data_IF_515989283870
#
_entry.id   IF_515989283870
#
_cell.length_a   1.000
_cell.length_b   1.000
_cell.length_c   1.000
_cell.angle_alpha   90.00
_cell.angle_beta   90.00
_cell.angle_gamma   90.00
#
_symmetry.space_group_name_H-M   'P 1'
#
loop_
_entity.id
_entity.type
_entity.pdbx_description
1 polymer ?
#
# COMPACT_ATOMS: atom_id res chain seq x y z
N UNK A 1 -1.09 -58.74 14.64
CA UNK A 1 -2.25 -57.63 14.15
C UNK A 1 -2.49 -56.35 14.93
N UNK A 2 -1.93 -55.18 13.83
CA UNK A 2 -2.28 -53.89 14.38
C UNK A 2 -4.03 -53.28 14.95
N UNK A 3 -4.16 -52.96 16.48
CA UNK A 3 -5.65 -52.87 16.41
C UNK A 3 -6.14 -51.64 15.25
N UNK A 4 -7.34 -51.82 15.09
CA UNK A 4 -8.53 -50.84 14.45
C UNK A 4 -8.37 -49.40 14.48
N UNK A 5 -7.73 -48.37 13.99
CA UNK A 5 -7.53 -46.76 14.30
C UNK A 5 -9.21 -46.43 14.26
N UNK A 6 -9.16 -46.19 15.59
CA UNK A 6 -10.53 -45.26 15.62
C UNK A 6 -10.59 -43.60 14.61
N UNK A 7 -11.46 -43.60 13.57
CA UNK A 7 -11.59 -42.12 13.03
C UNK A 7 -11.83 -40.95 13.89
N UNK A 8 -10.36 -39.94 14.18
CA UNK A 8 -10.56 -38.94 15.07
C UNK A 8 -11.88 -38.15 14.42
N UNK A 9 -12.49 -37.86 15.55
CA UNK A 9 -12.98 -36.47 14.98
C UNK A 9 -12.13 -35.15 14.74
N UNK A 10 -11.97 -34.80 13.79
CA UNK A 10 -11.37 -33.64 13.01
C UNK A 10 -12.25 -32.41 13.61
N UNK A 11 -11.64 -31.46 14.21
CA UNK A 11 -11.85 -29.95 14.76
C UNK A 11 -12.33 -29.81 13.56
N UNK A 12 -13.55 -29.23 13.39
CA UNK A 12 -13.90 -27.81 11.82
C UNK A 12 -12.53 -27.03 11.78
N UNK A 13 -12.04 -27.15 10.30
CA UNK A 13 -10.76 -26.25 10.07
C UNK A 13 -11.63 -24.89 10.78
N UNK A 14 -10.86 -23.83 10.83
CA UNK A 14 -11.06 -22.65 11.23
C UNK A 14 -10.69 -21.25 10.16
N UNK A 15 -11.39 -21.14 9.15
CA UNK A 15 -10.74 -20.28 8.57
C UNK A 15 -9.74 -19.28 8.52
N UNK A 16 -8.89 -18.92 8.07
CA UNK A 16 -7.70 -18.39 8.18
C UNK A 16 -8.08 -16.85 8.49
N UNK A 17 -8.06 -15.87 9.63
CA UNK A 17 -8.26 -14.81 9.28
C UNK A 17 -7.48 -13.75 8.03
N UNK A 18 -8.13 -12.80 7.76
CA UNK A 18 -7.23 -12.11 6.29
C UNK A 18 -6.41 -11.20 6.77
N UNK A 19 -5.22 -10.80 5.63
CA UNK A 19 -3.97 -10.57 6.06
C UNK A 19 -4.04 -8.82 6.43
N UNK A 20 -3.58 -8.56 7.71
CA UNK A 20 -3.19 -7.08 7.85
C UNK A 20 -3.32 -6.16 6.79
N UNK A 21 -4.29 -4.64 7.10
CA UNK A 21 -3.59 -3.73 6.50
C UNK A 21 -2.15 -3.15 6.06
N UNK A 22 -1.88 -3.00 4.63
CA UNK A 22 -0.75 -2.38 4.64
C UNK A 22 -0.31 -1.11 5.78
N UNK A 23 0.69 -1.45 6.03
CA UNK A 23 1.55 -0.02 7.03
C UNK A 23 1.26 1.10 6.56
N UNK A 24 1.39 1.40 5.27
CA UNK A 24 1.66 2.66 4.34
C UNK A 24 0.26 2.72 3.25
N UNK A 25 -0.13 3.65 3.11
CA UNK A 25 -0.58 3.70 2.14
C UNK A 25 -0.16 3.64 0.08
N UNK A 26 1.44 3.83 0.53
CA UNK A 26 2.35 3.42 -1.00
C UNK A 26 2.31 1.83 -0.87
N UNK A 27 2.11 1.21 -0.24
CA UNK A 27 2.41 -0.06 -0.37
C UNK A 27 1.98 -0.74 -1.54
N UNK A 28 2.28 -1.43 -2.06
CA UNK A 28 1.71 -2.07 -3.27
C UNK A 28 1.63 -0.80 -4.88
N UNK A 29 2.70 0.34 -4.66
CA UNK A 29 1.98 0.92 -5.52
C UNK A 29 3.43 0.43 -7.10
N UNK A 30 2.67 0.11 -8.23
CA UNK A 30 3.46 0.30 -9.02
C UNK A 30 4.83 1.12 -9.23
N UNK A 31 5.63 0.92 -10.19
CA UNK A 31 7.06 2.24 -10.75
C UNK A 31 6.68 3.17 -11.25
N UNK A 32 5.30 3.27 -11.98
CA UNK A 32 4.93 4.59 -12.35
C UNK A 32 4.21 5.50 -11.32
N UNK A 33 3.39 4.81 -10.65
CA UNK A 33 2.42 5.12 -9.71
C UNK A 33 3.56 6.15 -8.58
N UNK A 34 4.69 5.04 -8.55
CA UNK A 34 6.05 5.97 -7.35
C UNK A 34 6.68 7.22 -8.22
N UNK A 35 6.84 7.29 -9.19
CA UNK A 35 7.16 7.99 -10.31
C UNK A 35 6.25 9.40 -10.51
N UNK A 36 4.83 9.16 -9.91
CA UNK A 36 3.59 9.82 -10.01
C UNK A 36 4.01 10.61 -8.84
N UNK A 37 3.48 10.07 -7.64
CA UNK A 37 3.91 10.67 -6.47
C UNK A 37 5.08 11.40 -5.92
N UNK A 38 6.49 10.88 -7.07
CA UNK A 38 7.80 11.65 -6.63
C UNK A 38 8.02 12.90 -7.06
N UNK A 39 6.72 13.24 -8.93
CA UNK A 39 6.93 13.97 -9.17
C UNK A 39 6.08 15.28 -8.54
N UNK A 40 4.97 15.34 -7.73
CA UNK A 40 3.96 15.86 -7.10
C UNK A 40 4.47 16.49 -5.66
N UNK A 41 5.48 16.18 -5.20
CA UNK A 41 5.97 16.21 -4.38
C UNK A 41 7.78 17.21 -4.61
N UNK A 42 8.16 16.71 -5.73
CA UNK A 42 9.21 17.66 -6.31
C UNK A 42 8.25 19.10 -6.89
N UNK A 43 7.29 19.11 -7.70
CA UNK A 43 6.62 19.90 -7.69
C UNK A 43 6.00 21.21 -6.74
N UNK A 44 5.50 20.33 -5.83
CA UNK A 44 5.87 21.23 -4.49
C UNK A 44 6.71 21.99 -4.00
N UNK A 45 7.80 21.32 -3.67
CA UNK A 45 8.97 21.32 -3.24
C UNK A 45 9.86 22.74 -4.10
N UNK A 46 9.55 22.48 -5.19
CA UNK A 46 10.22 23.56 -6.15
C UNK A 46 9.35 24.73 -6.39
N UNK A 47 8.37 24.51 -5.84
CA UNK A 47 7.14 25.62 -5.77
C UNK A 47 6.92 26.25 -7.28
N UNK A 48 6.08 25.14 -7.87
CA UNK A 48 5.35 24.74 -8.95
C UNK A 48 3.74 24.79 -8.71
N UNK A 49 3.10 24.86 -9.36
CA UNK A 49 1.41 24.49 -9.83
C UNK A 49 1.75 23.33 -10.21
N UNK A 50 0.89 22.25 -9.98
CA UNK A 50 1.20 20.68 -10.16
C UNK A 50 -0.19 21.00 -11.47
N UNK A 51 -0.93 21.49 -11.30
CA UNK A 51 -1.77 21.52 -12.59
C UNK A 51 -1.30 22.23 -13.95
N UNK A 52 -0.24 23.48 -13.43
CA UNK A 52 -0.03 24.62 -14.70
C UNK A 52 1.61 24.50 -15.07
N UNK A 53 2.43 23.56 -14.34
CA UNK A 53 3.71 23.53 -14.07
C UNK A 53 4.51 25.17 -14.13
N UNK A 54 3.88 25.55 -13.86
CA UNK A 54 4.14 27.16 -13.87
C UNK A 54 4.99 27.49 -12.18
N UNK A 55 5.85 28.40 -11.94
CA UNK A 55 6.53 28.48 -10.72
C UNK A 55 5.24 29.45 -9.73
N UNK A 56 5.16 28.94 -8.55
CA UNK A 56 4.50 29.97 -8.02
C UNK A 56 4.94 31.17 -7.60
N UNK A 57 4.74 32.54 -7.90
CA UNK A 57 4.99 33.81 -7.76
C UNK A 57 5.21 33.66 -6.51
N UNK A 58 6.32 33.49 -5.37
CA UNK A 58 6.31 34.02 -4.02
C UNK A 58 6.59 35.31 -3.84
N UNK A 59 5.01 35.68 -3.92
CA UNK A 59 4.83 37.11 -3.05
C UNK A 59 5.67 37.25 -2.01
N UNK A 60 6.35 38.23 -2.12
CA UNK A 60 7.97 38.86 -1.22
C UNK A 60 6.67 39.49 0.11
N UNK A 61 6.36 39.44 0.92
CA UNK A 61 5.97 40.16 2.32
C UNK A 61 6.82 40.99 2.85
#
# INVERSE_FOLDING_TARGET
MAPPRHPRHRRPSLPHPPAARPKSPHTGLTLYQVLDELQDQLRCWTGTCTTCGRPLTRART
#
